data_IF_276513850449
#
_entry.id   IF_276513850449
#
_cell.length_a   1.000
_cell.length_b   1.000
_cell.length_c   1.000
_cell.angle_alpha   90.00
_cell.angle_beta   90.00
_cell.angle_gamma   90.00
#
_symmetry.space_group_name_H-M   'P 1'
#
loop_
_entity.id
_entity.type
_entity.pdbx_description
1 polymer ?
#
# COMPACT_ATOMS: atom_id res chain seq x y z
N UNK A 1 4.05 -7.54 10.16
CA UNK A 1 4.88 -8.33 9.28
C UNK A 1 4.08 -8.62 7.95
N UNK A 2 4.63 -8.42 7.14
CA UNK A 2 4.44 -8.62 5.59
C UNK A 2 4.69 -10.26 4.83
N UNK A 3 4.20 -10.91 4.55
CA UNK A 3 4.54 -11.90 3.88
C UNK A 3 4.08 -12.32 2.31
N UNK A 4 4.46 -13.18 1.43
CA UNK A 4 3.79 -13.48 0.27
C UNK A 4 2.78 -13.12 -0.11
N UNK A 5 1.59 -13.65 0.84
CA UNK A 5 0.31 -14.25 1.16
C UNK A 5 -0.58 -12.88 1.68
N UNK A 6 0.09 -11.84 2.28
CA UNK A 6 -0.50 -10.43 2.76
C UNK A 6 -0.05 -10.00 4.09
N UNK A 7 -0.70 -9.37 4.76
CA UNK A 7 -0.14 -8.72 5.47
C UNK A 7 -0.58 -9.54 7.01
N UNK A 8 0.09 -9.18 8.07
CA UNK A 8 -0.04 -10.10 9.36
C UNK A 8 0.40 -8.97 10.77
N UNK A 9 -0.68 -9.12 11.46
CA UNK A 9 -0.67 -8.06 12.70
C UNK A 9 -0.22 -8.91 13.72
N UNK A 10 0.33 -8.58 14.58
CA UNK A 10 1.17 -9.32 15.52
C UNK A 10 1.02 -8.28 16.64
N UNK A 11 0.43 -8.60 18.00
CA UNK A 11 0.48 -8.01 19.47
C UNK A 11 1.37 -8.83 20.53
N UNK A 12 2.30 -8.39 21.05
CA UNK A 12 3.12 -9.48 22.65
C UNK A 12 3.46 -10.57 21.91
N UNK A 13 3.77 -10.47 20.77
CA UNK A 13 4.50 -12.11 19.98
C UNK A 13 3.92 -13.01 19.47
N UNK A 14 2.19 -12.74 19.54
CA UNK A 14 0.77 -13.59 19.33
C UNK A 14 0.43 -12.98 17.95
N UNK A 15 -0.09 -13.65 17.00
CA UNK A 15 -0.66 -13.36 15.91
C UNK A 15 -1.89 -12.95 15.98
N UNK A 16 -2.61 -11.99 15.90
CA UNK A 16 -3.72 -11.46 16.04
C UNK A 16 -4.62 -11.86 14.62
N UNK A 17 -4.48 -10.74 13.58
CA UNK A 17 -4.74 -11.05 12.30
C UNK A 17 -3.75 -11.21 10.96
N UNK A 18 -4.44 -11.59 9.95
CA UNK A 18 -3.41 -12.14 8.58
C UNK A 18 -4.38 -11.56 7.64
N UNK A 19 -4.54 -11.13 6.50
CA UNK A 19 -5.09 -9.82 5.69
C UNK A 19 -4.39 -10.58 4.33
N UNK A 20 -5.32 -11.07 3.50
CA UNK A 20 -5.03 -11.67 2.30
C UNK A 20 -4.64 -10.23 1.39
N UNK A 21 -3.44 -10.08 0.11
CA UNK A 21 -3.43 -8.66 -0.98
C UNK A 21 -4.67 -8.46 -1.41
N UNK A 22 -5.39 -9.57 -1.57
CA UNK A 22 -6.88 -9.69 -2.58
C UNK A 22 -7.42 -8.58 -1.93
N UNK A 23 -7.72 -9.22 -0.07
CA UNK A 23 -8.64 -8.15 0.56
C UNK A 23 -8.43 -6.42 0.87
N UNK A 24 -6.65 -6.40 0.63
CA UNK A 24 -6.34 -5.18 0.88
C UNK A 24 -6.60 -3.90 -0.32
N UNK A 25 -7.50 -3.00 -0.30
CA UNK A 25 -7.73 -2.04 -1.46
C UNK A 25 -6.86 -1.19 -1.05
N UNK A 26 -6.67 -0.25 0.01
CA UNK A 26 -5.91 0.79 0.02
C UNK A 26 -5.03 0.48 1.27
N UNK A 27 -3.77 1.47 1.03
CA UNK A 27 -2.91 1.44 1.62
C UNK A 27 -1.99 2.99 2.42
N UNK A 28 -2.32 3.16 3.48
CA UNK A 28 -2.27 5.51 3.28
C UNK A 28 -1.32 5.07 4.41
N UNK A 29 -0.78 6.40 4.67
CA UNK A 29 0.17 6.73 5.65
C UNK A 29 -0.39 8.02 5.87
N UNK A 30 -0.54 9.02 7.34
CA UNK A 30 -0.53 10.20 7.60
C UNK A 30 0.59 10.46 9.02
N UNK A 31 1.66 11.27 8.60
CA UNK A 31 2.52 11.37 10.09
C UNK A 31 3.43 9.86 10.62
N UNK A 32 2.89 9.64 11.67
CA UNK A 32 3.06 8.40 12.58
C UNK A 32 1.90 7.80 12.53
N UNK A 33 0.74 7.94 11.82
CA UNK A 33 -0.28 6.83 11.33
C UNK A 33 -0.15 6.18 10.20
N UNK A 34 -0.84 5.13 10.07
CA UNK A 34 -0.83 4.31 9.10
C UNK A 34 -2.17 3.40 8.94
N UNK A 35 -2.96 3.51 7.88
CA UNK A 35 -4.00 3.45 7.45
C UNK A 35 -3.56 1.94 6.74
N UNK A 36 -4.31 0.97 6.69
CA UNK A 36 -5.54 -0.15 5.93
C UNK A 36 -6.71 -0.46 5.67
N UNK A 37 -7.20 -0.38 4.44
CA UNK A 37 -8.52 -0.19 4.09
C UNK A 37 -8.61 -1.83 3.62
N UNK A 38 -10.01 -2.70 4.31
CA UNK A 38 -9.67 -3.82 3.52
C UNK A 38 -11.68 -4.12 3.47
N UNK A 39 -11.56 -5.08 2.20
CA UNK A 39 -13.05 -5.48 2.25
C UNK A 39 -13.27 -7.16 2.33
N UNK A 40 -14.02 -7.32 3.36
CA UNK A 40 -14.68 -8.34 3.85
C UNK A 40 -15.18 -8.94 3.29
N UNK A 41 -15.22 -9.60 2.12
CA UNK A 41 -15.95 -10.51 1.82
C UNK A 41 -17.56 -10.15 1.03
N UNK A 42 -18.30 -9.97 2.06
CA UNK A 42 -19.57 -10.04 1.54
C UNK A 42 -19.95 -8.38 0.68
N UNK A 43 -20.66 -8.30 0.07
CA UNK A 43 -21.31 -6.70 -0.82
C UNK A 43 -21.84 -5.91 0.25
N UNK A 44 -22.02 -6.41 1.17
CA UNK A 44 -22.86 -5.23 2.11
C UNK A 44 -22.27 -5.16 3.44
N UNK A 45 -20.95 -5.75 3.65
CA UNK A 45 -20.28 -5.51 4.81
C UNK A 45 -19.86 -3.95 4.83
N UNK A 46 -19.33 -3.40 5.73
CA UNK A 46 -18.79 -2.05 5.67
C UNK A 46 -17.04 -2.38 5.46
N UNK A 47 -16.67 -1.42 4.76
CA UNK A 47 -15.25 -1.09 4.48
C UNK A 47 -14.74 -1.22 5.61
N UNK A 48 -13.86 -2.13 6.68
CA UNK A 48 -12.85 -2.09 7.13
C UNK A 48 -11.60 -1.19 7.14
N UNK A 49 -12.04 -0.15 8.75
CA UNK A 49 -10.35 0.53 8.37
C UNK A 49 -9.47 0.12 9.29
N UNK A 50 -7.65 -0.18 9.61
CA UNK A 50 -7.02 -0.44 10.36
C UNK A 50 -6.35 0.63 10.53
N UNK A 51 -6.35 1.26 12.07
CA UNK A 51 -5.34 2.19 12.21
C UNK A 51 -4.31 1.92 12.87
N UNK A 52 -3.17 2.11 12.69
CA UNK A 52 -1.44 1.79 13.49
C UNK A 52 -0.65 3.14 13.94
N UNK A 53 -0.48 3.25 15.43
CA UNK A 53 0.25 4.36 15.50
C UNK A 53 1.77 3.49 15.22
N UNK A 54 2.87 4.44 14.49
CA UNK A 54 4.25 4.08 14.47
C UNK A 54 4.89 4.74 15.16
N UNK A 55 6.23 4.42 15.79
CA UNK A 55 7.13 5.22 16.56
C UNK A 55 7.72 6.33 15.81
N UNK A 56 7.98 6.35 14.93
CA UNK A 56 8.36 7.94 13.74
C UNK A 56 7.78 7.37 12.57
N UNK A 57 7.45 8.97 12.27
CA UNK A 57 7.32 9.34 10.97
C UNK A 57 7.79 8.70 9.65
N UNK A 58 9.55 8.13 9.75
CA UNK A 58 10.17 7.78 8.74
C UNK A 58 10.10 6.48 8.66
N UNK A 59 9.92 5.91 9.89
CA UNK A 59 9.67 3.73 9.73
C UNK A 59 7.76 4.15 9.11
N UNK A 60 7.18 4.87 9.67
CA UNK A 60 5.69 4.68 8.91
C UNK A 60 6.05 4.58 7.21
N UNK A 61 6.85 5.67 6.97
CA UNK A 61 6.95 5.71 5.15
C UNK A 61 7.57 4.55 4.88
N UNK A 62 8.68 4.08 5.60
CA UNK A 62 9.22 2.92 5.26
C UNK A 62 8.01 1.80 4.73
N UNK A 63 7.56 1.22 6.19
CA UNK A 63 6.32 0.33 6.24
C UNK A 63 5.28 0.52 5.30
N UNK A 64 5.14 1.92 4.39
CA UNK A 64 4.72 2.33 3.65
C UNK A 64 4.68 1.58 2.25
N UNK A 65 6.28 2.02 2.38
CA UNK A 65 6.47 1.49 0.67
C UNK A 65 6.77 0.20 0.68
N UNK A 66 7.06 -0.66 1.61
CA UNK A 66 7.18 -2.07 1.72
C UNK A 66 5.99 -2.47 1.66
N UNK A 67 4.80 -2.03 1.98
CA UNK A 67 3.74 -2.86 1.97
C UNK A 67 2.97 -2.95 0.21
N UNK A 68 3.44 -1.64 -0.19
CA UNK A 68 2.88 -0.83 -1.35
C UNK A 68 3.71 -1.84 -2.30
N UNK A 69 4.93 -2.20 -2.03
CA UNK A 69 5.91 -2.98 -3.11
C UNK A 69 5.13 -4.53 -3.41
N UNK A 70 5.01 -5.26 -1.74
CA UNK A 70 4.81 -6.29 -2.12
C UNK A 70 2.74 -6.54 -2.36
N UNK A 71 2.38 -5.53 -1.99
CA UNK A 71 1.17 -5.18 -2.64
C UNK A 71 0.84 -5.63 -4.17
N UNK A 72 1.47 -4.16 -4.74
CA UNK A 72 1.63 -4.20 -6.54
C UNK A 72 2.08 -6.10 -7.05
N UNK A 73 3.44 -6.57 -6.34
CA UNK A 73 3.86 -7.47 -6.99
C UNK A 73 3.20 -8.39 -7.11
N UNK A 74 2.71 -9.19 -6.00
CA UNK A 74 1.43 -9.86 -5.71
C UNK A 74 0.10 -10.16 -6.41
N UNK A 75 -0.06 -8.71 -6.55
CA UNK A 75 -0.87 -8.26 -7.37
C UNK A 75 -1.47 -8.67 -8.89
N UNK A 76 0.15 -8.18 -9.22
CA UNK A 76 0.49 -8.13 -10.81
C UNK A 76 0.19 -9.83 -11.30
N UNK A 77 -1.05 -9.86 -12.06
CA UNK A 77 -1.21 -11.20 -13.11
C UNK A 77 -0.61 -11.37 -14.16
N UNK A 78 0.02 -10.55 -14.51
CA UNK A 78 1.12 -10.18 -15.50
C UNK A 78 2.32 -9.36 -15.30
N UNK A 79 3.40 -9.65 -15.68
CA UNK A 79 4.39 -8.44 -16.07
C UNK A 79 3.97 -7.60 -17.09
N UNK A 80 4.51 -6.06 -16.76
CA UNK A 80 4.46 -4.71 -17.55
C UNK A 80 4.78 -5.82 -18.65
N UNK A 81 4.30 -4.72 -19.61
CA UNK A 81 5.12 -5.25 -21.11
C UNK A 81 6.09 -4.31 -21.48
N UNK A 82 7.41 -5.40 -21.77
CA UNK A 82 8.39 -4.61 -22.13
C UNK A 82 8.64 -3.77 -23.20
N UNK A 83 9.56 -2.88 -22.76
CA UNK A 83 9.75 -1.98 -24.14
C UNK A 83 10.67 -2.60 -25.02
N UNK A 84 10.81 -1.49 -26.46
CA UNK A 84 11.26 -2.36 -27.31
C UNK A 84 12.66 -2.26 -27.06
N UNK A 85 13.68 -3.40 -26.78
CA UNK A 85 14.78 -3.48 -26.76
C UNK A 85 15.89 -3.00 -27.52
N UNK A 86 16.76 -1.89 -26.55
CA UNK A 86 17.96 -0.55 -27.33
C UNK A 86 18.58 -2.05 -27.07
N UNK A 87 20.14 -2.47 -27.55
CA UNK A 87 20.98 -2.92 -28.03
C UNK A 87 22.21 -2.93 -26.63
N UNK A 88 21.91 -2.43 -25.40
CA UNK A 88 22.64 -1.85 -24.16
C UNK A 88 21.91 -2.20 -22.84
N UNK A 89 20.98 -3.41 -22.52
CA UNK A 89 20.27 -2.80 -21.39
C UNK A 89 21.28 -3.98 -20.42
N UNK A 90 22.39 -3.60 -19.37
CA UNK A 90 22.90 -4.37 -18.24
C UNK A 90 21.58 -3.86 -17.47
N UNK A 91 20.80 -4.20 -16.95
CA UNK A 91 20.29 -3.89 -15.50
C UNK A 91 18.89 -4.73 -15.42
N UNK A 92 19.19 -5.82 -14.54
CA UNK A 92 17.86 -5.91 -13.62
C UNK A 92 18.15 -5.31 -12.17
N UNK A 93 16.63 -4.75 -12.51
CA UNK A 93 16.13 -4.41 -10.42
C UNK A 93 14.73 -3.98 -10.86
N UNK A 94 13.96 -5.16 -11.51
CA UNK A 94 12.81 -4.74 -10.72
C UNK A 94 12.20 -3.75 -11.14
N UNK A 95 11.00 -3.45 -12.62
CA UNK A 95 10.39 -2.09 -13.19
C UNK A 95 8.94 -2.01 -12.99
N UNK A 96 9.11 -1.59 -11.10
CA UNK A 96 7.77 -2.08 -10.43
C UNK A 96 7.21 -0.04 -10.61
N UNK A 97 8.44 0.82 -10.49
CA UNK A 97 8.35 1.92 -10.57
C UNK A 97 6.83 3.04 -10.69
N UNK A 98 7.08 2.70 -12.14
CA UNK A 98 5.76 3.02 -13.03
C UNK A 98 4.12 2.66 -12.56
N UNK A 99 3.87 1.67 -12.04
CA UNK A 99 3.00 1.15 -11.31
C UNK A 99 1.99 1.77 -10.25
N UNK A 100 3.25 1.56 -9.16
CA UNK A 100 3.66 2.16 -7.95
C UNK A 100 3.48 3.72 -8.50
N UNK A 101 4.15 4.32 -9.42
CA UNK A 101 3.45 5.85 -9.35
C UNK A 101 2.33 6.02 -9.56
N UNK A 102 1.97 5.22 -10.29
CA UNK A 102 0.03 5.45 -10.95
C UNK A 102 -0.49 5.12 -9.82
N UNK A 103 -0.57 4.49 -8.97
CA UNK A 103 -1.16 3.82 -7.75
C UNK A 103 -1.26 5.16 -6.70
N UNK A 104 0.20 5.52 -6.66
CA UNK A 104 0.61 6.40 -5.48
C UNK A 104 0.02 7.86 -6.15
N UNK A 105 0.11 8.21 -7.07
CA UNK A 105 -0.70 9.77 -7.91
C UNK A 105 -2.03 8.84 -7.97
N UNK A 106 -3.14 8.70 -8.25
CA UNK A 106 -3.97 7.61 -8.03
C UNK A 106 -4.67 8.00 -6.65
N UNK A 107 -3.49 7.35 -5.66
CA UNK A 107 -4.05 7.40 -3.82
C UNK A 107 -4.26 8.59 -3.51
N UNK A 108 -2.84 9.88 -3.78
CA UNK A 108 -2.68 10.78 -3.93
C UNK A 108 -3.89 11.65 -3.88
N UNK A 109 -4.40 11.79 -5.64
CA UNK A 109 -5.34 12.27 -5.75
C UNK A 109 -6.70 12.41 -5.56
N UNK A 110 -7.20 10.86 -5.13
CA UNK A 110 -8.46 10.78 -4.26
C UNK A 110 -8.05 10.88 -3.35
N UNK A 111 -7.08 10.95 -2.28
CA UNK A 111 -6.80 11.60 -0.72
C UNK A 111 -7.28 13.37 -0.37
N UNK A 112 -6.81 13.55 -1.76
CA UNK A 112 -7.16 15.11 -2.12
C UNK A 112 -8.35 15.44 -2.72
N UNK A 113 -9.24 14.92 -3.27
CA UNK A 113 -10.19 14.74 -3.65
C UNK A 113 -11.47 14.75 -2.55
N UNK A 114 -11.11 13.25 -1.39
CA UNK A 114 -11.81 13.29 -0.87
C UNK A 114 -12.19 13.60 0.75
N UNK A 115 -10.85 14.62 1.03
CA UNK A 115 -10.49 14.86 2.36
C UNK A 115 -10.30 16.56 1.97
N UNK A 116 -11.38 17.77 1.69
CA UNK A 116 -10.66 18.39 1.53
C UNK A 116 -10.65 19.42 3.14
N UNK A 117 -10.82 18.60 4.15
CA UNK A 117 -10.77 19.74 5.56
C UNK A 117 -9.06 18.91 6.11
N UNK A 118 -8.66 18.42 5.11
CA UNK A 118 -7.01 18.26 5.47
C UNK A 118 -6.51 19.55 5.57
N UNK A 119 -6.22 20.08 5.10
CA UNK A 119 -5.73 21.51 4.41
C UNK A 119 -5.96 22.96 5.03
N UNK A 120 -7.02 22.91 6.33
CA UNK A 120 -7.65 24.16 7.12
C UNK A 120 -6.72 24.08 8.48
N UNK A 121 -5.82 23.22 8.79
CA UNK A 121 -5.10 23.12 10.05
C UNK A 121 -3.28 23.68 9.80
N UNK A 122 -2.54 24.01 8.47
CA UNK A 122 -1.45 24.52 8.49
C UNK A 122 -1.48 25.87 8.33
N UNK A 123 -1.50 26.99 9.14
CA UNK A 123 -0.87 28.38 9.66
C UNK A 123 -1.31 28.35 10.57
#
# INVERSE_FOLDING_TARGET
GVNSYGMVVFHEGTKINEFAWATIMKISFKKKNFYVYIKLGEPTAPDTVLSFHVLSSPACKQLWKACIEHHTFFRLIAPPLAPPRGLLSIGSKYRYWYVIFWLIIICNVTDILCNPSSYLQSS
#
